data_IF_525441031166
#
_entry.id   IF_525441031166
#
_cell.length_a   1.000
_cell.length_b   1.000
_cell.length_c   1.000
_cell.angle_alpha   90.00
_cell.angle_beta   90.00
_cell.angle_gamma   90.00
#
_symmetry.space_group_name_H-M   'P 1'
#
loop_
_entity.id
_entity.type
_entity.pdbx_description
1 polymer ?
#
# COMPACT_ATOMS: atom_id res chain seq x y z
N UNK A 1 -30.89 -13.21 0.94
CA UNK A 1 -29.83 -12.14 0.48
C UNK A 1 -29.06 -12.58 -0.31
N UNK A 2 -28.73 -11.88 -1.49
CA UNK A 2 -27.33 -11.91 -2.37
C UNK A 2 -26.37 -11.34 -1.72
N UNK A 3 -25.17 -11.90 -1.76
CA UNK A 3 -24.01 -11.21 -1.45
C UNK A 3 -23.13 -11.59 -2.33
N UNK A 4 -22.15 -10.40 -2.30
CA UNK A 4 -20.96 -10.13 -3.25
C UNK A 4 -19.84 -10.05 -2.39
N UNK A 5 -18.54 -10.41 -2.61
CA UNK A 5 -16.92 -10.62 -1.82
C UNK A 5 -16.33 -10.00 -2.84
N UNK A 6 -15.70 -9.07 -3.33
CA UNK A 6 -14.84 -8.65 -4.12
C UNK A 6 -13.29 -8.69 -3.48
N UNK A 7 -12.56 -9.66 -3.59
CA UNK A 7 -11.11 -9.76 -2.96
C UNK A 7 -9.91 -9.33 -3.49
N UNK A 8 -9.05 -8.66 -2.66
CA UNK A 8 -7.83 -8.06 -3.63
C UNK A 8 -6.98 -9.15 -2.76
N UNK A 9 -6.25 -9.42 -3.53
CA UNK A 9 -4.83 -10.17 -2.79
C UNK A 9 -3.93 -9.43 -2.97
N UNK A 10 -3.03 -8.60 -1.75
CA UNK A 10 -2.11 -7.57 -1.53
C UNK A 10 -0.81 -8.31 -2.09
N UNK A 11 -0.24 -7.32 -3.02
CA UNK A 11 1.40 -7.93 -3.83
C UNK A 11 1.05 -9.13 -4.23
N UNK A 12 0.17 -9.41 -5.35
CA UNK A 12 -0.05 -10.75 -5.97
C UNK A 12 -0.44 -10.42 -7.67
N UNK A 13 0.83 -9.80 -8.38
CA UNK A 13 0.55 -9.12 -9.48
C UNK A 13 0.26 -10.32 -10.47
N UNK A 14 0.06 -9.94 -11.58
CA UNK A 14 -0.42 -10.93 -12.66
C UNK A 14 0.15 -9.80 -14.21
N UNK A 15 1.65 -9.58 -14.14
CA UNK A 15 1.88 -8.80 -14.72
C UNK A 15 2.43 -7.50 -14.90
N UNK A 16 2.76 -6.60 -15.19
CA UNK A 16 3.18 -5.28 -15.23
C UNK A 16 1.66 -3.81 -15.53
N UNK A 17 1.54 -3.07 -14.75
CA UNK A 17 0.83 -1.64 -15.31
C UNK A 17 1.56 -1.52 -16.67
N UNK A 18 0.96 -0.29 -17.56
CA UNK A 18 1.71 0.05 -18.66
C UNK A 18 2.29 1.16 -18.36
N UNK A 19 2.57 2.20 -17.17
CA UNK A 19 3.65 2.71 -16.57
C UNK A 19 4.54 2.14 -15.54
N UNK A 20 4.52 0.82 -15.95
CA UNK A 20 5.48 0.00 -14.96
C UNK A 20 7.07 0.91 -15.02
N UNK A 21 7.17 1.32 -16.15
CA UNK A 21 8.60 1.62 -16.38
C UNK A 21 8.98 2.38 -15.89
N UNK A 22 8.36 3.42 -15.87
CA UNK A 22 8.32 4.81 -15.19
C UNK A 22 8.75 4.61 -14.15
N UNK A 23 8.21 3.90 -13.03
CA UNK A 23 8.78 3.55 -11.81
C UNK A 23 9.81 2.16 -11.57
N UNK A 24 10.66 2.15 -12.33
CA UNK A 24 11.58 0.78 -11.83
C UNK A 24 10.97 -0.89 -12.50
N UNK A 25 9.44 -0.49 -12.44
CA UNK A 25 8.58 -2.12 -12.52
C UNK A 25 8.58 -2.75 -13.58
N UNK A 26 9.63 -2.33 -14.89
CA UNK A 26 9.12 -2.62 -16.10
C UNK A 26 9.31 -4.39 -16.11
N UNK A 27 8.50 -5.44 -16.64
CA UNK A 27 8.77 -6.52 -16.25
C UNK A 27 8.32 -7.18 -15.22
N UNK A 28 7.83 -6.36 -14.39
CA UNK A 28 6.80 -6.82 -12.85
C UNK A 28 5.63 -7.88 -13.48
N UNK A 29 5.75 -9.26 -12.82
CA UNK A 29 4.99 -10.31 -13.04
C UNK A 29 5.47 -11.39 -11.84
N UNK A 30 4.87 -10.90 -10.57
CA UNK A 30 4.80 -11.73 -9.41
C UNK A 30 4.26 -12.91 -9.43
N UNK A 31 2.93 -13.66 -9.81
CA UNK A 31 2.87 -14.99 -9.96
C UNK A 31 3.81 -15.73 -11.10
N UNK A 32 3.86 -14.91 -12.19
CA UNK A 32 4.76 -15.46 -13.23
C UNK A 32 6.15 -16.22 -12.66
N UNK A 33 6.64 -15.59 -11.96
CA UNK A 33 7.85 -15.29 -11.42
C UNK A 33 7.97 -16.38 -10.44
N UNK A 34 7.10 -16.40 -9.43
CA UNK A 34 6.82 -17.28 -8.10
C UNK A 34 6.58 -18.61 -9.12
N UNK A 35 5.76 -18.90 -10.36
CA UNK A 35 5.26 -20.12 -10.83
C UNK A 35 6.74 -21.15 -11.64
N UNK A 36 7.50 -19.49 -12.06
CA UNK A 36 8.63 -20.13 -12.71
C UNK A 36 9.88 -20.62 -11.41
N UNK A 37 10.50 -19.28 -10.87
CA UNK A 37 10.90 -20.14 -9.58
C UNK A 37 10.50 -21.52 -8.92
N UNK A 38 9.35 -21.57 -9.27
CA UNK A 38 9.03 -23.15 -8.34
C UNK A 38 9.49 -24.07 -9.83
N UNK A 39 9.13 -24.23 -10.69
CA UNK A 39 9.84 -25.01 -11.56
C UNK A 39 11.22 -24.97 -12.44
N UNK A 40 11.50 -23.87 -11.56
CA UNK A 40 13.56 -24.21 -11.51
C UNK A 40 14.03 -24.47 -10.16
N UNK A 41 13.37 -25.04 -9.22
CA UNK A 41 14.13 -25.32 -8.12
C UNK A 41 14.38 -24.35 -7.17
N UNK A 42 14.06 -22.99 -7.62
CA UNK A 42 14.74 -21.78 -6.79
C UNK A 42 14.16 -21.51 -5.50
N UNK A 43 12.65 -22.13 -5.53
CA UNK A 43 11.81 -21.60 -3.83
C UNK A 43 11.64 -22.99 -3.75
N UNK A 44 12.75 -23.71 -3.33
CA UNK A 44 12.36 -24.87 -1.76
C UNK A 44 12.77 -24.48 -0.37
N UNK A 45 12.36 -23.13 -0.50
CA UNK A 45 12.44 -22.99 1.16
C UNK A 45 11.44 -23.41 2.34
N UNK A 46 11.14 -24.67 2.85
CA UNK A 46 9.87 -24.84 3.61
C UNK A 46 8.76 -25.79 2.84
N UNK A 47 9.21 -25.76 1.28
CA UNK A 47 8.04 -26.45 0.00
C UNK A 47 9.11 -26.83 -0.83
N UNK A 48 8.35 -27.88 -1.98
CA UNK A 48 8.83 -27.77 -2.76
C UNK A 48 8.10 -28.58 -3.95
N UNK A 49 8.29 -28.36 -5.39
CA UNK A 49 7.82 -28.47 -6.62
C UNK A 49 6.93 -27.48 -7.14
N UNK A 50 6.03 -27.20 -7.75
CA UNK A 50 4.95 -26.55 -8.38
C UNK A 50 3.92 -25.68 -7.17
N UNK A 51 3.62 -24.58 -7.67
CA UNK A 51 2.71 -23.49 -6.90
C UNK A 51 1.51 -24.55 -6.70
N UNK A 52 1.01 -24.97 -5.19
CA UNK A 52 -0.05 -25.46 -5.09
C UNK A 52 -1.62 -24.44 -4.99
N UNK A 53 -1.87 -24.31 -5.48
CA UNK A 53 -3.36 -22.95 -5.88
C UNK A 53 -3.94 -23.89 -6.71
N UNK A 54 -4.92 -25.16 -6.47
CA UNK A 54 -5.93 -25.87 -6.95
C UNK A 54 -7.71 -25.24 -7.39
N UNK A 55 -7.71 -24.22 -6.32
CA UNK A 55 -9.03 -23.35 -6.73
C UNK A 55 -8.39 -22.24 -7.34
N UNK A 56 -7.95 -21.48 -7.39
CA UNK A 56 -7.34 -20.58 -8.19
C UNK A 56 -7.18 -20.87 -9.62
N UNK A 57 -6.65 -22.12 -10.22
CA UNK A 57 -5.95 -22.62 -10.97
C UNK A 57 -7.19 -23.24 -11.83
N UNK A 58 -8.04 -23.61 -10.87
CA UNK A 58 -9.60 -24.16 -11.25
C UNK A 58 -10.76 -23.03 -11.87
N UNK A 59 -10.33 -21.76 -11.76
CA UNK A 59 -11.13 -20.76 -12.42
C UNK A 59 -10.50 -19.67 -13.10
N UNK A 60 -8.93 -20.05 -13.65
CA UNK A 60 -8.40 -19.31 -14.65
C UNK A 60 -7.42 -18.44 -14.35
N UNK A 61 -6.65 -18.62 -13.09
CA UNK A 61 -5.41 -17.93 -12.86
C UNK A 61 -4.70 -18.25 -13.59
N UNK A 62 -4.43 -19.55 -14.52
CA UNK A 62 -2.72 -19.49 -15.25
C UNK A 62 -2.90 -19.02 -16.52
N UNK A 63 -4.49 -18.52 -17.16
CA UNK A 63 -5.62 -17.87 -18.28
C UNK A 63 -5.04 -16.41 -18.16
N UNK A 64 -5.59 -16.22 -16.97
CA UNK A 64 -5.20 -14.34 -16.34
C UNK A 64 -3.76 -14.02 -16.46
N UNK A 65 -2.62 -14.77 -15.87
CA UNK A 65 -1.55 -14.40 -16.05
C UNK A 65 -0.98 -14.55 -17.51
N UNK A 66 -1.75 -15.10 -18.36
CA UNK A 66 -1.20 -15.52 -19.76
C UNK A 66 -1.64 -14.36 -20.21
N UNK A 67 -2.75 -13.99 -20.11
CA UNK A 67 -3.11 -12.29 -20.85
C UNK A 67 -2.49 -11.64 -20.43
N UNK A 68 -2.47 -11.56 -19.06
CA UNK A 68 -1.77 -10.01 -18.74
C UNK A 68 -0.29 -9.74 -18.80
N UNK A 69 0.45 -10.74 -18.85
CA UNK A 69 1.87 -10.91 -18.87
C UNK A 69 2.56 -11.19 -20.31
N UNK A 70 1.86 -11.99 -21.15
CA UNK A 70 2.33 -12.59 -22.38
C UNK A 70 3.63 -13.94 -21.82
N UNK A 71 3.48 -13.80 -20.24
CA UNK A 71 4.24 -15.46 -20.13
C UNK A 71 3.44 -16.50 -19.57
N UNK A 72 3.52 -18.01 -19.44
CA UNK A 72 3.02 -18.60 -19.11
C UNK A 72 3.73 -18.78 -17.43
N UNK A 73 3.10 -19.47 -16.87
CA UNK A 73 2.65 -20.06 -15.09
C UNK A 73 3.09 -21.22 -15.02
N UNK A 74 4.21 -22.17 -14.91
CA UNK A 74 4.21 -23.21 -14.98
C UNK A 74 4.15 -24.20 -14.08
N UNK A 75 3.53 -25.41 -13.97
CA UNK A 75 2.77 -25.68 -12.34
C UNK A 75 1.53 -25.38 -12.20
N UNK A 76 1.16 -24.35 -12.52
CA UNK A 76 -0.20 -23.54 -12.53
C UNK A 76 -0.88 -25.30 -13.05
N UNK A 77 -1.98 -25.62 -12.19
CA UNK A 77 -3.44 -25.47 -12.97
C UNK A 77 -3.84 -25.14 -14.23
N UNK A 78 -3.86 -25.87 -15.23
CA UNK A 78 -4.91 -24.99 -16.70
C UNK A 78 -6.58 -25.47 -16.42
N UNK A 79 -7.00 -24.78 -15.50
CA UNK A 79 -8.45 -24.66 -15.42
C UNK A 79 -8.80 -23.76 -16.19
N UNK A 80 -10.99 -23.54 -16.39
CA UNK A 80 -11.24 -22.39 -16.84
C UNK A 80 -12.74 -22.89 -16.37
N UNK A 81 -13.01 -23.59 -15.06
CA UNK A 81 -14.12 -23.67 -13.98
C UNK A 81 -15.06 -22.20 -14.24
N UNK A 82 -14.02 -21.22 -14.04
CA UNK A 82 -14.58 -20.20 -13.49
C UNK A 82 -14.64 -18.59 -14.82
N UNK A 83 -15.31 -17.87 -14.58
CA UNK A 83 -14.62 -16.56 -15.19
C UNK A 83 -13.61 -15.59 -14.99
N UNK A 84 -12.58 -15.60 -15.87
CA UNK A 84 -11.25 -15.20 -16.11
C UNK A 84 -10.93 -14.12 -16.92
N UNK A 85 -10.40 -12.80 -16.48
CA UNK A 85 -9.97 -11.95 -17.51
C UNK A 85 -8.82 -11.27 -16.69
N UNK A 86 -8.06 -10.05 -17.61
CA UNK A 86 -6.60 -8.92 -17.23
C UNK A 86 -7.71 -7.98 -17.23
N UNK A 87 -7.64 -7.33 -16.28
CA UNK A 87 -7.95 -5.73 -16.36
C UNK A 87 -6.65 -5.02 -16.55
N UNK A 88 -6.44 -3.74 -17.44
CA UNK A 88 -5.58 -3.07 -17.88
C UNK A 88 -5.84 -1.64 -16.70
N UNK A 89 -5.27 -1.37 -15.57
CA UNK A 89 -5.51 0.25 -15.21
C UNK A 89 -5.25 1.05 -16.22
N UNK A 90 -6.04 2.35 -16.17
CA UNK A 90 -6.12 3.30 -16.75
C UNK A 90 -5.79 5.03 -15.84
N UNK A 91 -6.29 4.61 -14.36
CA UNK A 91 -5.08 5.69 -13.48
C UNK A 91 -3.67 5.89 -13.47
N UNK A 92 -3.46 6.67 -13.47
CA UNK A 92 -2.03 7.33 -13.66
C UNK A 92 -1.09 7.11 -12.34
N UNK A 93 -0.30 6.27 -12.11
CA UNK A 93 0.56 6.52 -10.91
C UNK A 93 0.85 5.18 -10.36
N UNK A 94 1.92 4.85 -9.43
CA UNK A 94 1.38 4.05 -8.12
C UNK A 94 1.57 4.37 -7.00
N UNK A 95 0.08 3.95 -6.93
CA UNK A 95 -0.69 4.35 -5.09
C UNK A 95 -1.43 3.10 -5.30
N UNK A 96 -2.06 2.73 -3.70
CA UNK A 96 -2.66 1.23 -3.59
C UNK A 96 -3.75 2.25 -3.89
N UNK A 97 -4.13 3.21 -3.41
CA UNK A 97 -5.96 4.12 -4.15
C UNK A 97 -6.14 4.01 -5.48
N UNK A 98 -5.28 4.27 -6.04
CA UNK A 98 -5.58 4.49 -7.78
C UNK A 98 -6.12 2.85 -8.21
N UNK A 99 -5.51 1.62 -7.85
CA UNK A 99 -6.11 0.72 -8.31
C UNK A 99 -7.31 0.19 -7.64
N UNK A 100 -7.71 0.48 -6.37
CA UNK A 100 -8.76 0.11 -5.50
C UNK A 100 -10.04 1.26 -6.01
N UNK A 101 -9.73 2.51 -6.06
CA UNK A 101 -10.92 2.85 -6.74
C UNK A 101 -11.24 2.53 -8.05
N UNK A 102 -10.44 2.42 -8.88
CA UNK A 102 -10.41 2.42 -10.16
C UNK A 102 -11.59 1.04 -10.55
N UNK A 103 -10.96 -0.31 -9.42
CA UNK A 103 -11.98 -1.11 -9.14
C UNK A 103 -12.97 -1.47 -8.53
N UNK A 104 -13.66 -0.27 -8.41
CA UNK A 104 -14.36 0.28 -7.87
C UNK A 104 -15.40 1.00 -8.29
N UNK A 105 -15.01 1.57 -9.94
CA UNK A 105 -15.63 2.55 -10.54
C UNK A 105 -14.80 3.61 -10.83
N UNK A 106 -14.02 3.84 -9.95
CA UNK A 106 -13.68 5.73 -9.80
C UNK A 106 -12.52 5.72 -10.30
N UNK A 107 -11.88 5.95 -11.73
CA UNK A 107 -10.32 5.87 -12.02
C UNK A 107 -9.29 7.75 -11.43
N UNK A 108 -8.44 7.41 -11.36
CA UNK A 108 -7.87 8.57 -10.28
C UNK A 108 -7.82 9.74 -11.55
N UNK A 109 -8.27 11.29 -10.79
CA UNK A 109 -7.81 11.97 -12.09
C UNK A 109 -7.32 12.89 -12.58
N UNK A 110 -5.92 12.89 -11.46
CA UNK A 110 -4.93 13.44 -11.62
C UNK A 110 -3.65 12.53 -11.61
N UNK A 111 -2.34 13.40 -11.03
CA UNK A 111 -0.68 12.24 -11.17
C UNK A 111 -1.10 12.63 -9.66
N UNK A 112 -0.22 11.54 -9.43
CA UNK A 112 0.26 11.97 -7.65
C UNK A 112 1.68 12.43 -7.75
N UNK A 113 1.76 12.95 -6.40
CA UNK A 113 2.84 13.74 -6.33
C UNK A 113 3.78 12.49 -5.46
N UNK A 114 5.24 12.26 -6.07
CA UNK A 114 6.46 11.40 -5.50
C UNK A 114 7.41 12.28 -4.87
N UNK A 115 7.51 11.95 -3.82
CA UNK A 115 8.99 12.67 -3.30
C UNK A 115 9.82 12.28 -4.00
N UNK A 116 10.95 13.37 -4.29
CA UNK A 116 12.47 12.66 -4.89
C UNK A 116 12.85 11.90 -4.04
N UNK A 117 14.02 10.91 -5.08
CA UNK A 117 14.83 10.09 -4.42
C UNK A 117 16.33 10.83 -3.92
N UNK A 118 16.14 11.77 -2.98
CA UNK A 118 17.50 12.48 -2.76
C UNK A 118 17.46 12.43 -1.29
N UNK A 119 18.69 13.30 -0.67
CA UNK A 119 18.81 13.56 1.18
C UNK A 119 18.80 14.94 0.69
N UNK A 120 17.83 16.12 1.76
CA UNK A 120 16.65 15.42 2.16
C UNK A 120 15.59 15.13 0.93
N UNK A 121 14.23 14.37 1.07
CA UNK A 121 13.41 14.07 0.18
C UNK A 121 12.54 15.09 0.41
N UNK A 122 11.74 15.49 1.65
CA UNK A 122 10.94 16.51 2.09
C UNK A 122 11.37 17.78 1.73
N UNK A 123 10.77 18.61 1.03
CA UNK A 123 10.95 20.25 0.80
C UNK A 123 10.76 20.78 2.31
N UNK A 124 11.32 21.79 2.80
CA UNK A 124 11.25 22.91 4.09
C UNK A 124 10.38 23.18 4.57
N UNK A 125 9.51 23.75 3.69
CA UNK A 125 8.18 24.16 4.29
C UNK A 125 7.42 23.07 4.76
N UNK A 126 7.21 21.77 4.16
CA UNK A 126 7.12 20.68 4.55
C UNK A 126 7.14 20.52 6.22
N UNK A 127 8.36 20.24 6.23
CA UNK A 127 9.15 19.86 6.92
C UNK A 127 8.83 20.96 8.24
N UNK A 128 8.85 22.26 7.85
CA UNK A 128 8.69 23.18 9.11
C UNK A 128 7.42 22.94 9.36
N UNK A 129 6.06 22.56 8.78
CA UNK A 129 4.39 22.16 9.12
C UNK A 129 4.51 20.24 10.27
N UNK A 130 5.38 19.85 9.80
CA UNK A 130 5.49 18.16 10.31
C UNK A 130 6.35 18.79 12.09
N UNK A 131 7.14 20.00 12.06
CA UNK A 131 7.79 20.28 13.15
C UNK A 131 6.48 20.89 13.97
N UNK A 132 6.24 22.07 13.74
CA UNK A 132 5.12 22.74 14.41
C UNK A 132 3.84 21.98 14.41
N UNK A 133 3.45 20.66 13.64
CA UNK A 133 2.28 19.82 14.17
C UNK A 133 2.98 18.89 15.59
N UNK A 134 4.10 18.29 15.01
CA UNK A 134 4.36 17.74 15.77
C UNK A 134 5.01 18.01 17.02
N UNK A 135 5.15 19.48 17.46
CA UNK A 135 5.73 20.47 19.01
C UNK A 135 7.34 19.78 18.78
N UNK A 136 8.02 19.59 17.81
CA UNK A 136 9.46 19.16 17.95
C UNK A 136 9.80 20.38 16.84
N UNK A 137 11.95 20.26 17.26
CA UNK A 137 12.23 21.18 16.74
C UNK A 137 13.17 20.74 15.26
N UNK A 138 12.92 19.18 14.92
CA UNK A 138 12.98 18.64 13.69
C UNK A 138 12.39 17.17 13.57
N UNK A 139 12.92 16.53 12.25
CA UNK A 139 12.52 15.58 12.00
C UNK A 139 13.76 14.67 11.71
N UNK A 140 13.44 13.43 11.83
CA UNK A 140 14.53 12.19 11.81
C UNK A 140 14.35 11.40 10.16
N UNK A 141 15.02 10.88 9.64
CA UNK A 141 15.15 10.13 8.29
C UNK A 141 15.27 11.37 7.10
N UNK A 142 13.81 11.77 6.91
CA UNK A 142 14.23 12.51 5.34
C UNK A 142 14.52 12.23 4.30
N UNK A 143 14.01 10.82 3.82
CA UNK A 143 15.10 9.80 2.55
C UNK A 143 13.63 8.61 2.40
N UNK A 144 14.17 8.33 0.90
CA UNK A 144 13.66 7.21 0.73
C UNK A 144 14.10 5.97 1.38
N UNK A 145 13.29 5.14 2.14
CA UNK A 145 13.51 4.09 3.37
C UNK A 145 12.81 2.90 3.00
N UNK A 146 12.97 1.92 3.47
CA UNK A 146 12.07 1.34 3.90
C UNK A 146 12.00 0.78 5.80
N UNK A 147 10.83 0.65 6.23
CA UNK A 147 10.12 1.01 7.41
C UNK A 147 10.82 0.28 8.80
N UNK A 148 11.20 -0.64 8.49
CA UNK A 148 12.60 -1.75 9.47
C UNK A 148 13.99 -1.21 9.53
N UNK A 149 14.64 -1.05 8.43
CA UNK A 149 15.49 -0.49 8.51
C UNK A 149 15.76 0.82 8.96
N UNK A 150 14.79 1.79 8.21
CA UNK A 150 14.78 3.32 8.79
C UNK A 150 14.40 3.77 10.41
N UNK A 151 13.75 2.91 11.29
CA UNK A 151 13.77 2.87 12.15
C UNK A 151 14.65 2.49 13.30
N UNK A 152 15.37 1.34 13.10
CA UNK A 152 16.65 1.22 13.49
C UNK A 152 17.41 1.75 13.58
N UNK A 153 17.95 2.59 12.33
CA UNK A 153 18.98 3.55 12.09
C UNK A 153 18.67 4.68 13.03
N UNK A 154 17.31 5.08 13.41
CA UNK A 154 17.17 6.25 13.78
C UNK A 154 16.48 6.37 15.51
N UNK A 155 16.01 5.05 15.62
CA UNK A 155 15.52 4.27 16.78
C UNK A 155 15.73 5.31 18.12
N UNK A 156 17.56 5.37 18.44
CA UNK A 156 18.27 5.79 19.48
C UNK A 156 17.81 7.57 19.43
N UNK A 157 18.33 8.06 18.24
CA UNK A 157 18.51 9.45 18.08
C UNK A 157 16.24 10.11 18.32
N UNK A 158 15.11 9.10 18.14
CA UNK A 158 14.23 8.95 17.86
C UNK A 158 13.35 9.09 19.97
N UNK A 159 14.20 8.49 20.13
CA UNK A 159 13.85 8.32 21.87
C UNK A 159 14.83 9.31 22.60
N UNK A 160 15.46 9.70 22.36
CA UNK A 160 16.38 11.05 22.59
C UNK A 160 15.92 12.11 22.56
N UNK A 161 15.49 12.41 21.03
CA UNK A 161 14.81 13.75 20.86
C UNK A 161 13.67 13.71 20.83
N UNK A 162 12.88 13.01 21.18
CA UNK A 162 11.32 12.92 20.59
C UNK A 162 11.03 13.05 19.48
N UNK A 163 11.81 13.35 18.31
CA UNK A 163 11.71 14.08 16.87
C UNK A 163 11.19 12.74 16.11
N UNK A 164 9.78 12.80 15.13
CA UNK A 164 9.20 11.61 14.35
C UNK A 164 10.16 11.32 13.63
N UNK A 165 10.03 9.88 12.92
CA UNK A 165 11.11 9.43 12.03
C UNK A 165 10.28 9.70 10.65
N UNK A 166 10.31 10.40 9.93
CA UNK A 166 9.83 10.53 8.68
C UNK A 166 10.57 10.22 7.36
N UNK A 167 9.24 9.34 6.49
CA UNK A 167 10.39 8.79 5.45
C UNK A 167 9.45 8.53 4.60
N UNK A 168 9.85 8.55 3.14
CA UNK A 168 8.67 8.20 2.31
C UNK A 168 9.52 6.53 1.47
N UNK A 169 8.81 6.76 -0.03
CA UNK A 169 8.99 5.13 -0.68
C UNK A 169 8.72 5.42 -2.18
N UNK A 170 8.60 4.74 -2.97
CA UNK A 170 8.25 4.51 -4.66
C UNK A 170 6.70 5.02 -4.72
N UNK A 171 5.81 4.76 -3.95
CA UNK A 171 4.78 5.12 -3.54
C UNK A 171 4.57 6.64 -2.99
N UNK A 172 3.12 7.40 -3.64
CA UNK A 172 3.04 8.15 -2.91
C UNK A 172 2.50 8.45 -1.29
N UNK A 173 3.26 8.77 -1.21
CA UNK A 173 2.92 8.37 0.76
C UNK A 173 4.25 9.62 1.35
N UNK A 174 3.75 9.59 2.49
CA UNK A 174 4.56 10.75 4.03
C UNK A 174 4.02 9.28 4.65
N UNK A 175 5.08 8.85 5.55
CA UNK A 175 5.18 7.47 6.41
C UNK A 175 5.71 8.62 7.85
N UNK A 176 5.18 7.89 8.91
CA UNK A 176 5.75 8.74 10.28
C UNK A 176 6.27 7.49 11.14
N UNK A 177 7.12 7.12 11.19
CA UNK A 177 7.40 6.47 12.59
C UNK A 177 7.57 6.74 13.77
N UNK A 178 7.07 6.22 15.01
CA UNK A 178 7.43 6.44 16.05
C UNK A 178 6.99 5.56 17.54
N UNK A 179 7.90 6.25 18.34
CA UNK A 179 7.88 5.11 19.59
C UNK A 179 6.22 5.06 20.47
N UNK A 180 5.69 4.29 20.86
CA UNK A 180 4.16 4.00 21.18
C UNK A 180 4.24 4.76 22.52
N UNK A 181 5.39 4.62 23.25
CA UNK A 181 5.04 4.94 25.09
C UNK A 181 6.05 6.42 24.89
N UNK A 182 7.17 6.02 24.18
CA UNK A 182 8.13 7.59 24.18
C UNK A 182 7.89 8.70 23.83
N UNK A 183 6.91 8.42 22.13
CA UNK A 183 6.48 9.65 21.83
C UNK A 183 5.02 9.87 21.84
N UNK A 184 4.40 9.15 21.72
CA UNK A 184 2.74 8.72 22.56
C UNK A 184 1.22 7.72 20.99
N UNK A 185 1.52 7.31 21.22
CA UNK A 185 0.58 6.45 20.35
C UNK A 185 -0.80 7.61 19.61
N UNK A 186 -1.13 8.44 20.71
CA UNK A 186 -2.00 9.34 20.23
C UNK A 186 -1.70 10.57 19.63
N UNK A 187 -0.54 10.73 20.01
CA UNK A 187 -0.01 11.92 19.53
C UNK A 187 0.74 11.32 18.20
N UNK A 188 1.27 10.64 17.91
CA UNK A 188 1.37 10.04 16.18
C UNK A 188 0.03 10.01 15.79
N UNK A 189 -0.71 9.66 15.93
CA UNK A 189 -2.08 9.02 14.77
C UNK A 189 -2.61 10.83 14.91
N UNK A 190 -2.64 11.45 16.25
CA UNK A 190 -3.05 13.29 15.71
C UNK A 190 -2.15 13.91 14.73
N UNK A 191 -0.82 14.10 14.65
CA UNK A 191 -0.40 14.26 13.96
C UNK A 191 -0.03 13.64 12.77
N UNK A 192 -0.76 12.48 12.02
CA UNK A 192 -0.68 12.00 10.76
C UNK A 192 -1.70 12.58 10.09
N UNK A 193 -3.11 12.60 11.44
CA UNK A 193 -4.42 13.00 11.01
C UNK A 193 -4.20 14.80 10.82
N UNK A 194 -3.51 15.47 10.99
CA UNK A 194 -3.44 17.11 11.11
C UNK A 194 -2.71 17.33 9.88
N UNK A 195 -1.70 16.04 9.61
CA UNK A 195 -0.65 16.50 8.15
C UNK A 195 -1.44 16.16 7.21
N UNK A 196 -2.30 14.86 7.28
CA UNK A 196 -3.09 14.53 6.11
C UNK A 196 -3.74 16.09 5.14
N UNK A 197 -4.54 16.48 5.93
CA UNK A 197 -4.90 17.78 4.41
C UNK A 197 -3.96 18.43 3.86
N UNK A 198 -2.89 18.75 4.01
CA UNK A 198 -1.54 19.70 3.86
C UNK A 198 -0.71 18.79 3.07
N UNK A 199 -1.11 17.50 3.32
CA UNK A 199 -0.18 16.66 2.23
C UNK A 199 -1.22 15.97 0.81
N UNK A 200 -2.63 15.90 1.52
CA UNK A 200 -3.57 15.51 0.41
C UNK A 200 -3.83 16.91 -0.65
N UNK A 201 -3.38 17.85 0.00
CA UNK A 201 -3.29 19.02 -1.38
C UNK A 201 -3.02 19.02 -2.08
N UNK A 202 -1.38 18.27 -1.77
CA UNK A 202 -0.05 18.50 -2.91
C UNK A 202 -0.22 17.45 -3.44
N UNK A 203 -1.75 16.54 -3.40
CA UNK A 203 -1.88 14.95 -4.09
C UNK A 203 -1.11 14.06 -3.82
N UNK A 204 -0.20 13.98 -2.62
CA UNK A 204 0.77 12.76 -1.81
C UNK A 204 -0.78 11.87 -1.25
N UNK A 205 -0.79 10.83 -1.27
CA UNK A 205 -1.91 9.72 -2.03
C UNK A 205 -2.22 8.89 0.09
N UNK A 206 -1.26 9.13 0.56
CA UNK A 206 -1.49 8.92 1.90
C UNK A 206 -0.60 9.30 2.80
N UNK A 207 -1.00 9.41 3.93
CA UNK A 207 -0.08 9.60 5.33
C UNK A 207 0.01 8.35 5.77
N UNK A 208 0.79 7.86 6.67
CA UNK A 208 1.10 6.29 7.19
C UNK A 208 1.63 6.63 8.31
N UNK A 209 0.37 6.16 9.59
CA UNK A 209 1.76 6.43 11.06
C UNK A 209 2.06 4.86 11.16
N UNK A 210 3.32 4.56 11.79
CA UNK A 210 4.41 3.19 11.37
C UNK A 210 4.36 2.91 13.41
N UNK A 211 3.62 2.88 14.29
CA UNK A 211 4.07 2.84 16.07
C UNK A 211 5.10 1.57 15.92
N UNK A 212 5.87 2.11 16.71
CA UNK A 212 6.44 0.50 16.74
C UNK A 212 6.44 0.65 18.62
N UNK A 213 6.98 -0.54 19.55
CA UNK A 213 7.28 -0.43 21.00
C UNK A 213 8.84 -1.57 20.70
N UNK A 214 9.34 -1.39 22.42
CA UNK A 214 10.81 -2.53 22.50
C UNK A 214 11.95 -1.22 22.32
N UNK A 215 12.72 -2.00 22.96
CA UNK A 215 14.51 -1.36 22.42
C UNK A 215 14.87 -1.34 20.95
N UNK A 216 16.01 0.08 21.01
CA UNK A 216 16.66 -0.33 19.70
C UNK A 216 17.72 -1.33 19.99
N UNK A 217 17.39 -2.01 18.39
CA UNK A 217 17.29 -3.03 17.82
C UNK A 217 16.70 -4.26 18.49
N UNK A 218 16.24 -4.28 18.91
CA UNK A 218 14.91 -5.34 19.41
C UNK A 218 13.85 -5.05 19.44
N UNK A 219 13.39 -3.40 18.46
CA UNK A 219 11.79 -3.41 18.49
C UNK A 219 10.99 -4.00 17.56
N UNK A 220 9.82 -3.82 17.37
CA UNK A 220 8.57 -4.85 16.95
C UNK A 220 7.70 -3.27 16.35
N UNK A 221 7.32 -3.45 15.06
CA UNK A 221 6.42 -2.57 15.10
C UNK A 221 4.73 -3.21 15.28
N UNK A 222 3.97 -2.25 15.51
CA UNK A 222 2.76 -3.00 15.97
C UNK A 222 1.27 -2.67 14.85
N UNK A 223 0.27 -3.37 15.46
CA UNK A 223 -0.87 -3.91 14.76
C UNK A 223 -1.96 -2.36 14.48
N UNK A 224 -1.04 -1.16 15.53
CA UNK A 224 -2.16 0.11 15.96
C UNK A 224 -1.43 0.96 14.45
N UNK A 225 -0.77 0.40 12.98
CA UNK A 225 -0.48 1.06 11.74
C UNK A 225 -1.67 1.83 11.47
N UNK A 226 -1.66 2.64 11.04
CA UNK A 226 -3.16 3.99 10.00
C UNK A 226 -2.78 4.41 8.88
N UNK A 227 -3.34 4.14 8.35
CA UNK A 227 -3.34 5.29 6.78
C UNK A 227 -4.21 6.28 6.85
N UNK A 228 -4.05 7.07 6.44
CA UNK A 228 -4.51 8.90 6.12
C UNK A 228 -4.59 8.83 4.50
N UNK A 229 -5.83 8.21 3.86
CA UNK A 229 -6.10 8.16 2.49
C UNK A 229 -6.23 9.69 1.94
N UNK A 230 -6.36 10.26 0.90
CA UNK A 230 -6.97 11.05 0.51
C UNK A 230 -8.21 10.16 -0.22
N UNK A 231 -9.56 10.80 0.31
CA UNK A 231 -10.82 10.54 -0.19
C UNK A 231 -10.67 10.06 -1.63
N UNK A 232 -11.62 9.41 -2.53
CA UNK A 232 -12.22 9.21 -3.76
C UNK A 232 -12.70 10.48 -4.03
N UNK A 233 -12.63 10.85 -5.79
CA UNK A 233 -13.12 11.86 -6.00
C UNK A 233 -14.66 11.98 -6.11
N UNK A 234 -14.80 10.65 -6.61
CA UNK A 234 -16.37 10.35 -6.91
C UNK A 234 -16.73 9.52 -6.22
N UNK A 235 -18.53 8.89 -5.96
CA UNK A 235 -19.04 8.46 -5.67
C UNK A 235 -18.48 6.50 -5.75
N UNK A 236 -18.04 5.79 -5.20
CA UNK A 236 -17.64 4.62 -5.34
C UNK A 236 -18.72 3.41 -5.42
N UNK A 237 -18.26 2.34 -5.64
CA UNK A 237 -19.31 1.22 -5.83
C UNK A 237 -19.65 1.02 -4.41
N UNK A 238 -18.78 1.11 -3.47
CA UNK A 238 -19.23 1.06 -2.17
C UNK A 238 -19.98 2.06 -1.68
N UNK A 239 -19.76 3.15 -1.89
CA UNK A 239 -21.05 4.15 -2.21
C UNK A 239 -22.79 4.23 -2.55
N UNK A 240 -22.54 3.67 -3.47
CA UNK A 240 -23.80 3.24 -4.17
C UNK A 240 -24.67 1.97 -4.00
N UNK A 241 -23.93 0.41 -3.33
CA UNK A 241 -24.46 0.08 -2.37
C UNK A 241 -25.02 0.24 -1.44
N UNK A 242 -24.04 1.39 -0.43
CA UNK A 242 -24.86 1.77 0.87
C UNK A 242 -26.04 2.94 0.51
N UNK A 243 -26.15 3.63 -0.73
CA UNK A 243 -27.12 4.87 -0.87
C UNK A 243 -28.24 3.38 -1.00
N UNK A 244 -28.48 2.35 -1.84
CA UNK A 244 -29.48 1.15 -2.23
C UNK A 244 -30.09 0.66 -0.93
N UNK A 245 -29.27 1.46 0.40
CA UNK A 245 -29.61 0.65 1.65
C UNK A 245 -28.77 -0.73 1.94
N UNK A 246 -28.16 -0.94 1.35
CA UNK A 246 -27.54 -2.74 1.34
C UNK A 246 -26.44 -2.45 2.28
N UNK A 247 -25.72 -3.36 3.34
CA UNK A 247 -24.99 -3.31 3.97
C UNK A 247 -23.16 -2.81 3.30
N UNK A 248 -22.20 -2.75 3.44
CA UNK A 248 -20.87 -3.10 2.67
C UNK A 248 -19.84 -3.16 4.02
N UNK A 249 -19.08 -3.84 3.85
CA UNK A 249 -18.88 -4.55 5.02
C UNK A 249 -16.46 -4.17 4.38
N UNK A 250 -15.80 -3.30 5.07
CA UNK A 250 -14.37 -3.71 4.60
C UNK A 250 -13.60 -3.96 5.37
N UNK A 251 -12.77 -4.98 4.61
CA UNK A 251 -11.88 -5.87 5.80
C UNK A 251 -10.04 -5.50 5.40
N UNK A 252 -9.71 -5.52 6.51
CA UNK A 252 -8.28 -5.19 6.34
C UNK A 252 -8.31 -3.50 5.87
N UNK A 253 -6.98 -3.01 4.86
CA UNK A 253 -6.86 -2.26 4.63
C UNK A 253 -8.05 -1.56 4.43
N UNK A 254 -9.22 -1.81 3.79
CA UNK A 254 -10.11 -1.67 2.51
C UNK A 254 -10.97 0.04 3.29
N UNK A 255 -11.16 -0.16 4.50
CA UNK A 255 -11.42 1.10 5.68
C UNK A 255 -10.65 2.67 5.04
N UNK A 256 -9.46 2.01 5.75
CA UNK A 256 -8.20 3.14 5.45
C UNK A 256 -7.90 3.45 3.27
N UNK A 257 -8.41 2.93 2.61
CA UNK A 257 -8.00 3.43 1.50
C UNK A 257 -9.18 4.33 0.78
N UNK A 258 -10.75 4.07 1.29
CA UNK A 258 -11.41 4.39 0.51
C UNK A 258 -11.91 5.64 1.71
N UNK A 259 -11.03 6.18 3.11
CA UNK A 259 -11.27 7.37 3.76
C UNK A 259 -12.54 6.64 4.62
N UNK A 260 -13.17 5.93 5.01
CA UNK A 260 -14.18 5.22 5.48
C UNK A 260 -15.47 5.21 4.57
N UNK A 261 -15.22 6.23 3.35
CA UNK A 261 -16.39 6.40 2.68
C UNK A 261 -17.42 5.34 1.94
N UNK A 262 -18.64 5.31 2.41
CA UNK A 262 -19.71 4.12 1.62
C UNK A 262 -19.22 2.71 2.38
N UNK A 263 -18.45 2.71 3.47
CA UNK A 263 -18.49 1.45 4.56
C UNK A 263 -18.99 1.28 5.68
N UNK A 264 -20.12 0.53 5.95
CA UNK A 264 -20.36 0.32 7.16
C UNK A 264 -19.71 -0.46 8.45
N UNK A 265 -19.99 -0.34 9.42
CA UNK A 265 -19.10 -0.50 10.69
C UNK A 265 -19.61 -2.04 10.86
#
# INVERSE_FOLDING_TARGET
>A
MSRAFLIVMDSVGCGGAPDAEAFGDAGSNTLGHIAQACAEGRAEQGRSGPPRVPKHGAVGLKQAIRVASGLDAPGLYDGTRGRWGAATEISRGKDTPSGHWELAGVPVPWDWHYFPDTVPAFPDDLVKIVCQLAGTEGILGNCHASGVPIIAEHCEAHLKTGWPICYTSADSVFQIAAHETAFGLDRLLKLCADLAPHLHARRVGRVIARPFVGDCGAFKRTANRRDFAIAPPAPTLLDWVAGEGRATHGIGKIGDIFSMRGIGK
#
